data_IF_256227529567
#
_entry.id   IF_256227529567
#
_cell.length_a   1.000
_cell.length_b   1.000
_cell.length_c   1.000
_cell.angle_alpha   90.00
_cell.angle_beta   90.00
_cell.angle_gamma   90.00
#
_symmetry.space_group_name_H-M   'P 1'
#
loop_
_entity.id
_entity.type
_entity.pdbx_description
1 polymer ?
#
# COMPACT_ATOMS: atom_id res chain seq x y z
N UNK A 1 7.85 -18.21 15.43
CA UNK A 1 6.99 -17.16 14.56
C UNK A 1 7.58 -17.80 13.50
N UNK A 2 6.44 -18.08 12.90
CA UNK A 2 7.02 -18.84 10.99
C UNK A 2 6.62 -17.54 10.10
N UNK A 3 8.21 -17.74 9.77
CA UNK A 3 8.29 -17.00 8.38
C UNK A 3 7.32 -16.59 7.50
N UNK A 4 7.15 -15.46 6.78
CA UNK A 4 6.39 -15.15 5.41
C UNK A 4 7.53 -15.65 4.36
N UNK A 5 7.37 -16.76 3.62
CA UNK A 5 8.44 -17.21 2.34
C UNK A 5 8.45 -15.87 1.57
N UNK A 6 9.23 -15.61 1.20
CA UNK A 6 9.40 -14.78 0.29
C UNK A 6 10.33 -15.67 -1.05
N UNK A 7 9.85 -15.48 -2.32
CA UNK A 7 10.78 -16.01 -3.74
C UNK A 7 11.62 -15.20 -4.13
N UNK A 8 12.91 -16.00 -4.75
CA UNK A 8 14.15 -15.69 -5.08
C UNK A 8 14.50 -14.24 -5.30
N UNK A 9 15.56 -13.71 -5.27
CA UNK A 9 16.68 -12.88 -5.98
C UNK A 9 16.61 -12.79 -7.19
N UNK A 10 15.60 -11.83 -7.72
CA UNK A 10 16.94 -10.53 -9.09
C UNK A 10 16.08 -10.04 -9.71
N UNK A 11 16.88 -8.58 -10.15
CA UNK A 11 15.99 -8.15 -11.62
C UNK A 11 16.15 -5.83 -11.27
N UNK A 12 17.66 -5.82 -11.47
CA UNK A 12 17.69 -4.58 -11.19
C UNK A 12 17.14 -3.52 -11.35
N UNK A 13 16.64 -2.55 -10.62
CA UNK A 13 16.48 -0.87 -9.94
C UNK A 13 15.46 -0.19 -10.72
N UNK A 14 15.07 0.57 -10.46
CA UNK A 14 15.06 1.93 -9.14
C UNK A 14 13.60 1.95 -8.07
N UNK A 15 13.67 2.37 -6.90
CA UNK A 15 12.45 3.16 -6.10
C UNK A 15 11.71 2.16 -4.91
N UNK A 16 10.82 3.01 -4.24
CA UNK A 16 10.05 2.57 -3.18
C UNK A 16 8.69 2.31 -3.80
N UNK A 17 8.97 2.48 -4.72
CA UNK A 17 7.81 2.46 -5.92
C UNK A 17 8.39 2.07 -6.97
N UNK A 18 8.80 0.81 -7.55
CA UNK A 18 9.35 0.60 -9.06
C UNK A 18 8.94 0.63 -10.11
N UNK A 19 9.39 1.75 -10.61
CA UNK A 19 8.67 2.24 -12.42
C UNK A 19 9.27 0.98 -13.10
N UNK A 20 10.03 0.58 -13.20
CA UNK A 20 9.99 -1.06 -14.13
C UNK A 20 9.54 -2.22 -13.82
N UNK A 21 8.49 -1.76 -12.50
CA UNK A 21 7.67 -2.93 -12.31
C UNK A 21 6.46 -2.15 -12.26
N UNK A 22 5.87 -0.98 -12.77
CA UNK A 22 4.73 -0.61 -12.64
C UNK A 22 3.44 -0.98 -13.40
N UNK A 23 2.19 -1.21 -12.65
CA UNK A 23 1.49 -1.90 -13.54
C UNK A 23 0.85 -1.08 -14.59
N UNK A 24 1.43 0.37 -14.44
CA UNK A 24 1.13 0.94 -15.72
C UNK A 24 1.28 0.90 -17.28
N UNK A 25 0.87 -0.44 -17.33
CA UNK A 25 0.85 -0.87 -18.60
C UNK A 25 -0.62 -0.64 -18.81
N UNK A 26 -1.64 -0.25 -17.74
CA UNK A 26 -3.08 0.18 -17.64
C UNK A 26 -3.13 1.15 -18.61
N UNK A 27 -3.88 0.99 -19.84
CA UNK A 27 -4.68 2.45 -20.82
C UNK A 27 -5.34 3.17 -19.97
N UNK A 28 -4.95 5.04 -19.31
CA UNK A 28 -5.84 5.29 -18.98
C UNK A 28 -6.00 4.93 -17.34
N UNK A 29 -4.95 4.30 -16.97
CA UNK A 29 -5.02 4.18 -15.55
C UNK A 29 -6.31 3.18 -14.67
N UNK A 30 -6.56 2.89 -15.71
CA UNK A 30 -7.90 2.20 -15.30
C UNK A 30 -7.12 0.57 -14.90
N UNK A 31 -7.54 -0.11 -13.89
CA UNK A 31 -7.38 -1.37 -13.54
C UNK A 31 -8.57 -2.08 -13.47
N UNK A 32 -8.40 -3.83 -14.43
CA UNK A 32 -9.47 -4.94 -13.55
C UNK A 32 -8.92 -5.09 -12.08
N UNK A 33 -9.99 -5.53 -11.37
CA UNK A 33 -10.25 -5.99 -10.18
C UNK A 33 -11.00 -7.49 -10.04
N UNK A 34 -10.42 -8.92 -9.85
CA UNK A 34 -11.23 -9.72 -10.07
C UNK A 34 -10.82 -10.13 -8.89
N UNK A 35 -12.07 -10.73 -8.30
CA UNK A 35 -12.17 -10.91 -6.54
C UNK A 35 -12.71 -12.70 -6.50
N UNK A 36 -11.70 -13.77 -5.79
CA UNK A 36 -12.63 -15.28 -6.28
C UNK A 36 -13.70 -15.13 -5.31
N UNK A 37 -15.07 -15.71 -5.69
CA UNK A 37 -16.20 -16.42 -5.22
C UNK A 37 -16.19 -17.11 -3.69
N UNK A 38 -14.59 -17.66 -3.91
CA UNK A 38 -14.25 -18.47 -2.86
C UNK A 38 -14.25 -17.10 -1.72
N UNK A 39 -14.00 -16.44 -1.74
CA UNK A 39 -13.48 -15.11 -0.45
C UNK A 39 -14.74 -14.83 0.34
N UNK A 40 -14.84 -14.47 1.45
CA UNK A 40 -16.29 -14.48 2.24
C UNK A 40 -16.28 -12.71 1.80
N UNK A 41 -17.84 -12.61 1.84
CA UNK A 41 -18.55 -11.55 1.22
C UNK A 41 -17.98 -10.17 2.60
N UNK A 42 -17.99 -10.55 3.31
CA UNK A 42 -16.94 -8.93 4.07
C UNK A 42 -16.05 -9.30 3.68
N UNK A 43 -14.85 -9.89 3.45
CA UNK A 43 -13.40 -9.60 2.79
C UNK A 43 -13.88 -8.76 1.21
N UNK A 44 -14.64 -9.11 0.19
CA UNK A 44 -14.93 -8.96 -0.95
C UNK A 44 -15.31 -7.59 -0.60
N UNK A 45 -16.31 -7.12 0.29
CA UNK A 45 -16.76 -5.78 0.77
C UNK A 45 -15.67 -4.67 1.05
N UNK A 46 -14.57 -4.89 1.88
CA UNK A 46 -13.83 -4.40 2.20
C UNK A 46 -12.18 -4.50 1.06
N UNK A 47 -12.77 -5.57 -0.16
CA UNK A 47 -12.20 -4.82 -0.82
C UNK A 47 -12.16 -4.15 -1.94
N UNK A 48 -13.77 -4.03 -2.19
CA UNK A 48 -14.02 -2.52 -2.86
C UNK A 48 -13.82 -1.56 -2.22
N UNK A 49 -13.83 -1.13 -0.68
CA UNK A 49 -13.59 -0.59 0.03
C UNK A 49 -12.47 0.34 -0.03
N UNK A 50 -11.60 -0.67 -0.47
CA UNK A 50 -9.37 -0.35 -0.59
C UNK A 50 -9.90 0.29 -1.62
N UNK A 51 -10.53 -0.26 -2.46
CA UNK A 51 -10.23 0.42 -3.58
C UNK A 51 -11.29 1.44 -4.43
N UNK A 52 -12.06 1.88 -3.75
CA UNK A 52 -12.82 3.34 -3.64
C UNK A 52 -11.96 4.27 -2.51
N UNK A 53 -11.29 4.17 -1.64
CA UNK A 53 -10.38 4.67 -1.12
C UNK A 53 -9.61 5.27 -1.73
N UNK A 54 -8.52 3.96 -2.74
CA UNK A 54 -7.57 4.63 -3.52
C UNK A 54 -7.76 5.48 -4.81
N UNK A 55 -9.21 5.03 -5.26
CA UNK A 55 -9.88 5.76 -6.26
C UNK A 55 -10.15 7.37 -5.87
N UNK A 56 -10.67 7.09 -4.99
CA UNK A 56 -11.29 8.46 -3.89
C UNK A 56 -9.88 9.82 -4.12
N UNK A 57 -8.58 8.75 -3.87
CA UNK A 57 -7.76 9.73 -2.99
C UNK A 57 -6.38 9.63 -4.07
N UNK A 58 -6.36 9.30 -5.51
CA UNK A 58 -5.74 9.25 -6.59
C UNK A 58 -6.52 9.24 -8.02
N UNK A 59 -5.88 9.56 -8.93
CA UNK A 59 -6.45 9.63 -10.63
C UNK A 59 -6.29 7.73 -10.71
N UNK A 60 -6.25 6.91 -10.03
CA UNK A 60 -6.26 5.86 -10.46
C UNK A 60 -7.93 5.29 -10.29
N UNK A 61 -8.15 4.07 -11.32
CA UNK A 61 -9.27 3.79 -11.69
C UNK A 61 -9.35 2.29 -11.42
N UNK A 62 -10.50 1.83 -10.88
CA UNK A 62 -10.53 0.27 -10.60
C UNK A 62 -12.30 -0.19 -11.25
N UNK A 63 -12.26 -1.23 -11.38
CA UNK A 63 -13.34 -1.91 -12.39
C UNK A 63 -13.54 -3.15 -12.33
N UNK A 64 -14.74 -4.27 -11.22
CA UNK A 64 -14.75 -5.36 -11.06
C UNK A 64 -14.65 -6.34 -12.75
N UNK A 65 -13.44 -6.73 -12.73
CA UNK A 65 -13.52 -7.36 -13.98
C UNK A 65 -12.91 -8.53 -14.33
N UNK A 66 -13.12 -10.02 -14.76
CA UNK A 66 -12.73 -11.46 -14.77
C UNK A 66 -11.58 -11.01 -15.98
N UNK A 67 -11.79 -10.22 -17.14
CA UNK A 67 -10.81 -10.52 -18.36
C UNK A 67 -10.25 -8.52 -18.39
N UNK A 68 -10.41 -8.04 -17.89
CA UNK A 68 -9.73 -6.43 -17.84
C UNK A 68 -8.10 -6.81 -17.57
N UNK A 69 -7.61 -5.75 -18.39
CA UNK A 69 -5.71 -6.17 -18.34
C UNK A 69 -5.55 -5.02 -18.13
N UNK A 70 -4.39 -4.54 -17.31
CA UNK A 70 -4.03 -5.18 -16.03
C UNK A 70 -5.27 -5.39 -15.12
N UNK A 71 -4.79 -6.47 -14.77
CA UNK A 71 -5.89 -6.58 -13.09
C UNK A 71 -5.32 -7.55 -11.94
N UNK A 72 -5.80 -6.63 -11.20
CA UNK A 72 -5.39 -7.78 -9.46
C UNK A 72 -6.38 -8.61 -9.33
N UNK A 73 -5.76 -9.73 -9.26
CA UNK A 73 -6.68 -10.57 -8.71
C UNK A 73 -6.55 -11.30 -7.21
N UNK A 74 -7.63 -10.97 -6.61
CA UNK A 74 -7.86 -11.87 -4.86
C UNK A 74 -7.72 -13.51 -5.06
N UNK A 75 -7.33 -13.81 -4.38
CA UNK A 75 -7.39 -15.46 -4.00
C UNK A 75 -7.68 -15.83 -2.38
N UNK A 76 -8.57 -16.62 -2.21
CA UNK A 76 -8.52 -17.12 -0.87
C UNK A 76 -7.27 -18.22 -1.09
N UNK A 77 -6.55 -18.13 0.30
CA UNK A 77 -5.22 -18.99 0.48
C UNK A 77 -5.19 -19.50 2.50
N UNK A 78 -4.83 -20.96 2.29
CA UNK A 78 -5.23 -21.01 3.75
C UNK A 78 -3.84 -20.67 4.85
N UNK A 79 -3.06 -20.07 3.92
CA UNK A 79 -1.88 -19.07 5.01
C UNK A 79 -1.14 -18.11 4.18
N UNK A 80 -1.10 -17.03 5.06
CA UNK A 80 -0.01 -15.69 4.74
C UNK A 80 -0.72 -14.32 3.95
N UNK A 81 -0.50 -13.53 4.40
CA UNK A 81 -1.06 -12.29 3.61
C UNK A 81 -0.25 -11.47 2.51
N UNK A 82 0.44 -11.53 1.22
CA UNK A 82 0.90 -11.15 0.27
C UNK A 82 0.76 -10.77 -0.51
N UNK A 83 1.18 -9.57 -1.83
CA UNK A 83 0.98 -9.57 -2.68
C UNK A 83 2.72 -9.05 -3.34
N UNK A 84 2.72 -9.49 -4.85
CA UNK A 84 4.11 -8.98 -4.79
C UNK A 84 4.29 -7.22 -5.38
N UNK A 85 5.75 -7.12 -5.43
CA UNK A 85 5.48 -5.60 -5.42
C UNK A 85 5.81 -5.10 -6.92
N UNK A 86 4.70 -4.48 -7.46
CA UNK A 86 4.61 -3.88 -8.83
C UNK A 86 4.25 -5.05 -9.88
N UNK A 87 4.17 -4.72 -11.33
CA UNK A 87 4.05 -5.30 -12.09
C UNK A 87 5.34 -6.28 -12.54
N UNK A 88 4.89 -7.55 -12.67
CA UNK A 88 5.29 -9.03 -13.23
C UNK A 88 5.62 -9.35 -14.22
N UNK A 89 5.41 -8.26 -15.68
CA UNK A 89 6.09 -8.30 -16.82
C UNK A 89 4.88 -9.12 -17.56
N UNK A 90 4.99 -9.15 -18.49
CA UNK A 90 4.53 -10.33 -20.13
C UNK A 90 5.18 -11.60 -20.56
N UNK A 91 6.76 -11.56 -19.91
CA UNK A 91 8.10 -12.22 -19.28
C UNK A 91 7.20 -14.12 -18.50
N UNK A 92 6.29 -13.84 -17.38
CA UNK A 92 5.63 -14.84 -17.01
C UNK A 92 5.72 -16.49 -17.41
N UNK A 93 5.82 -16.07 -19.37
CA UNK A 93 5.98 -17.24 -19.73
C UNK A 93 6.95 -17.76 -20.38
N UNK A 94 7.98 -16.72 -20.12
CA UNK A 94 9.52 -16.94 -20.93
C UNK A 94 11.05 -16.79 -19.13
N UNK A 95 10.53 -16.58 -18.24
CA UNK A 95 11.64 -16.69 -16.88
C UNK A 95 12.46 -17.44 -17.52
N UNK A 96 14.04 -17.74 -17.21
CA UNK A 96 15.01 -18.59 -16.71
C UNK A 96 14.75 -19.88 -16.33
N UNK A 97 14.81 -20.64 -16.54
CA UNK A 97 14.74 -22.10 -15.83
C UNK A 97 15.12 -22.17 -14.58
N UNK A 98 15.76 -21.30 -13.99
CA UNK A 98 16.51 -21.03 -12.60
C UNK A 98 15.83 -20.25 -11.92
N UNK A 99 14.95 -19.25 -12.18
CA UNK A 99 14.04 -18.72 -11.06
C UNK A 99 12.55 -19.51 -11.15
N UNK A 100 12.20 -19.55 -9.85
CA UNK A 100 10.88 -20.08 -9.24
C UNK A 100 9.62 -19.66 -10.46
N UNK A 101 9.12 -20.27 -11.20
CA UNK A 101 8.19 -19.76 -11.99
C UNK A 101 7.08 -19.95 -11.39
N UNK A 102 6.38 -18.71 -11.16
CA UNK A 102 5.27 -18.48 -10.09
C UNK A 102 4.35 -19.39 -10.83
N UNK A 103 3.82 -20.26 -9.99
CA UNK A 103 2.83 -21.28 -10.20
C UNK A 103 1.58 -20.35 -10.28
N UNK A 104 1.14 -19.83 -9.74
CA UNK A 104 0.05 -18.82 -9.48
C UNK A 104 0.55 -17.61 -10.63
N UNK A 105 1.11 -17.37 -11.54
CA UNK A 105 1.17 -16.54 -12.40
C UNK A 105 0.75 -16.66 -14.05
N UNK A 106 -0.83 -17.12 -13.83
CA UNK A 106 -1.24 -17.70 -15.24
C UNK A 106 -1.73 -16.77 -15.75
N UNK A 107 -1.44 -15.79 -16.74
CA UNK A 107 -1.94 -15.03 -17.56
C UNK A 107 -1.11 -13.20 -17.74
N UNK A 108 -1.23 -12.70 -18.79
CA UNK A 108 -0.84 -11.40 -19.09
C UNK A 108 -1.60 -10.59 -18.49
N UNK A 109 -1.05 -9.37 -17.72
CA UNK A 109 -0.94 -8.54 -16.82
C UNK A 109 -2.04 -9.09 -15.86
N UNK A 110 -1.99 -10.50 -15.13
CA UNK A 110 -2.59 -10.82 -13.94
C UNK A 110 -1.17 -10.58 -12.62
N UNK A 111 -1.76 -9.67 -11.71
CA UNK A 111 -1.41 -9.70 -10.20
C UNK A 111 -1.80 -10.63 -9.32
N UNK A 112 -1.28 -11.26 -8.72
CA UNK A 112 -2.22 -12.15 -7.58
C UNK A 112 -2.15 -11.49 -6.01
N UNK A 113 -2.91 -11.28 -5.97
CA UNK A 113 -2.94 -10.82 -4.54
C UNK A 113 -3.39 -12.11 -3.31
N UNK A 114 -2.83 -12.28 -2.63
CA UNK A 114 -2.96 -13.72 -1.59
C UNK A 114 -3.72 -13.38 -0.35
N UNK A 115 -5.24 -13.65 -0.07
CA UNK A 115 -5.06 -13.45 1.23
C UNK A 115 -5.78 -14.80 1.81
N UNK A 116 -4.79 -14.75 3.20
CA UNK A 116 -4.59 -16.00 3.91
C UNK A 116 -5.58 -15.74 5.24
N UNK A 117 -6.73 -16.80 5.18
CA UNK A 117 -7.59 -16.63 6.84
C UNK A 117 -6.41 -16.16 7.97
N UNK A 118 -5.63 -16.84 8.09
CA UNK A 118 -4.83 -16.95 9.59
C UNK A 118 -4.12 -15.07 9.75
N UNK A 119 -3.76 -14.44 8.41
CA UNK A 119 -3.35 -13.26 8.78
C UNK A 119 -4.00 -11.69 7.24
N UNK A 120 -4.88 -11.95 6.87
CA UNK A 120 -5.60 -11.29 6.19
C UNK A 120 -6.75 -11.29 7.01
N UNK A 121 -7.10 -11.16 8.57
CA UNK A 121 -8.71 -10.62 8.70
C UNK A 121 -9.18 -9.48 8.27
N UNK A 122 -10.33 -9.49 8.06
CA UNK A 122 -11.36 -8.31 7.24
C UNK A 122 -11.21 -7.28 7.75
N UNK A 123 -10.00 -6.43 8.03
CA UNK A 123 -9.09 -5.24 8.21
C UNK A 123 -8.77 -4.38 7.02
N UNK A 124 -9.83 -3.81 6.72
CA UNK A 124 -8.99 -2.26 5.70
C UNK A 124 -7.21 -1.99 5.40
N UNK A 125 -6.91 -1.79 6.57
CA UNK A 125 -5.39 -1.68 6.56
C UNK A 125 -4.82 -2.96 5.93
N UNK A 126 -5.04 -4.13 6.67
CA UNK A 126 -4.26 -5.55 5.81
C UNK A 126 -4.59 -5.62 4.57
N UNK A 127 -6.17 -5.41 3.98
CA UNK A 127 -5.83 -5.24 2.38
C UNK A 127 -5.71 -3.90 1.66
N UNK A 128 -5.77 -3.35 2.36
CA UNK A 128 -4.54 -1.93 1.82
C UNK A 128 -3.87 -2.05 1.58
N UNK A 129 -2.82 -2.75 2.46
CA UNK A 129 -1.28 -2.85 2.64
C UNK A 129 -1.15 -4.12 1.46
N UNK A 130 -1.43 -5.02 0.77
CA UNK A 130 -1.46 -5.57 -0.22
C UNK A 130 -1.87 -5.08 -1.62
N UNK A 131 -2.68 -4.53 -1.79
CA UNK A 131 -2.65 -3.69 -2.68
C UNK A 131 -1.85 -2.25 -3.46
N UNK A 132 -1.47 -1.86 -1.91
CA UNK A 132 -0.46 -0.74 -1.56
C UNK A 132 1.23 -1.22 -2.66
N UNK A 133 1.39 -2.66 -2.14
CA UNK A 133 2.46 -3.68 -2.57
C UNK A 133 1.75 -3.72 -3.64
N UNK A 134 0.76 -4.03 -4.57
CA UNK A 134 0.35 -4.49 -6.28
C UNK A 134 1.07 -2.74 -6.52
N UNK A 135 0.43 -1.42 -6.50
CA UNK A 135 0.89 -0.91 -6.68
C UNK A 135 2.65 -0.32 -7.13
N UNK A 136 3.14 -1.58 -6.26
CA UNK A 136 4.70 -0.84 -6.37
C UNK A 136 5.64 -0.83 -5.37
N UNK A 137 4.44 -0.77 -4.32
CA UNK A 137 5.42 0.11 -3.00
C UNK A 137 5.89 -1.12 -1.86
N UNK A 138 7.22 -1.09 -2.30
CA UNK A 138 8.12 -1.50 -0.62
C UNK A 138 7.27 -0.85 0.71
N UNK A 139 8.22 -2.32 1.87
CA UNK A 139 7.53 -1.79 3.17
C UNK A 139 8.49 -0.46 3.29
N UNK A 140 8.25 0.53 4.56
CA UNK A 140 8.50 1.44 4.49
C UNK A 140 9.83 1.45 5.63
N UNK A 141 10.29 0.55 6.42
CA UNK A 141 11.14 0.19 7.16
C UNK A 141 12.40 -0.33 6.04
N UNK A 142 12.51 -0.95 4.42
CA UNK A 142 13.18 -1.09 4.00
C UNK A 142 13.77 0.21 3.10
N UNK A 143 13.07 0.92 3.19
CA UNK A 143 14.00 2.99 2.45
C UNK A 143 15.48 2.55 3.06
N UNK A 144 15.80 3.46 2.05
CA UNK A 144 17.39 3.19 2.19
C UNK A 144 17.87 3.66 3.24
N UNK A 145 17.29 5.16 3.31
CA UNK A 145 17.56 5.84 4.63
C UNK A 145 16.66 5.66 5.88
N UNK A 146 16.02 4.37 6.32
CA UNK A 146 15.43 3.85 6.98
C UNK A 146 16.80 4.29 8.57
N UNK A 147 17.71 3.98 8.56
CA UNK A 147 18.68 3.99 9.89
C UNK A 147 18.37 4.94 9.91
N UNK A 148 18.03 6.62 9.20
CA UNK A 148 17.96 8.16 10.30
C UNK A 148 16.91 7.96 10.38
N UNK A 149 16.15 6.81 10.78
CA UNK A 149 14.55 7.04 11.72
C UNK A 149 14.23 5.64 12.69
N UNK A 150 15.01 4.37 12.36
CA UNK A 150 14.49 3.51 13.27
C UNK A 150 15.94 3.15 13.79
N UNK A 151 16.26 2.42 13.89
CA UNK A 151 17.63 0.94 14.76
C UNK A 151 16.75 -0.64 14.91
N UNK A 152 17.13 -1.25 14.61
CA UNK A 152 16.94 -2.62 15.03
C UNK A 152 18.11 -3.29 15.48
N UNK A 153 17.37 -4.39 16.33
CA UNK A 153 17.95 -4.96 16.47
C UNK A 153 19.48 -6.12 15.91
N UNK A 154 20.25 -6.80 16.16
CA UNK A 154 20.74 -7.54 15.39
C UNK A 154 20.31 -8.67 14.40
N UNK A 155 19.71 -9.25 15.15
CA UNK A 155 18.45 -10.30 14.74
C UNK A 155 17.63 -9.54 13.24
N UNK A 156 17.07 -8.60 13.68
CA UNK A 156 16.36 -8.42 12.55
C UNK A 156 17.30 -7.76 11.32
N UNK A 157 18.37 -7.01 12.27
CA UNK A 157 19.03 -6.17 10.71
C UNK A 157 19.56 -7.67 10.20
N UNK A 158 19.49 -9.04 10.31
CA UNK A 158 19.91 -10.22 9.37
C UNK A 158 19.15 -10.67 8.78
N UNK A 159 18.13 -10.54 9.08
CA UNK A 159 16.80 -10.58 8.69
C UNK A 159 16.81 -10.53 6.77
N UNK A 160 16.43 -11.09 6.10
CA UNK A 160 16.11 -10.83 4.83
C UNK A 160 14.89 -10.12 4.48
N UNK A 161 13.88 -9.99 5.56
CA UNK A 161 13.01 -9.03 5.64
C UNK A 161 13.18 -7.53 5.66
N UNK A 162 13.58 -6.86 6.77
CA UNK A 162 14.28 -6.45 6.91
C UNK A 162 15.31 -5.36 6.17
N UNK A 163 15.81 -6.04 4.96
CA UNK A 163 17.16 -5.64 4.11
C UNK A 163 16.62 -4.17 3.74
N UNK A 164 17.48 -3.34 3.97
CA UNK A 164 17.31 -2.01 3.05
C UNK A 164 17.23 -2.06 1.49
N UNK A 165 16.94 -1.47 0.66
CA UNK A 165 16.41 -1.18 -0.70
C UNK A 165 18.37 -0.06 -0.78
N UNK A 166 18.69 -0.34 -1.45
CA UNK A 166 19.67 0.26 -2.15
C UNK A 166 19.08 1.96 -2.61
N UNK A 167 19.73 3.00 -2.55
CA UNK A 167 19.33 3.87 -3.39
C UNK A 167 18.91 3.52 -4.71
N UNK A 168 19.50 2.95 -5.60
CA UNK A 168 19.08 2.58 -7.14
C UNK A 168 17.80 1.63 -6.61
N UNK A 169 17.39 1.43 -6.22
CA UNK A 169 15.97 0.57 -5.64
C UNK A 169 15.31 1.02 -4.57
N UNK A 170 15.36 2.48 -4.25
CA UNK A 170 14.40 3.04 -3.33
C UNK A 170 14.47 4.81 -3.33
N UNK A 171 13.45 4.76 -4.16
CA UNK A 171 12.97 6.59 -4.20
C UNK A 171 11.55 6.97 -3.36
N UNK A 172 11.79 7.91 -2.76
CA UNK A 172 10.85 8.51 -1.62
C UNK A 172 9.99 9.64 -2.41
N UNK A 173 10.42 10.49 -3.49
CA UNK A 173 10.06 11.30 -3.93
C UNK A 173 9.90 12.54 -2.87
N UNK A 174 11.06 12.44 -2.59
CA UNK A 174 11.20 13.49 -1.04
C UNK A 174 10.48 13.40 0.25
N UNK A 175 9.59 12.47 0.38
CA UNK A 175 8.72 12.22 1.25
C UNK A 175 9.06 12.09 2.48
N UNK A 176 9.04 12.56 3.40
CA UNK A 176 9.73 12.10 4.70
C UNK A 176 9.00 10.52 5.00
N UNK A 177 9.85 10.09 5.97
CA UNK A 177 9.92 8.71 6.60
C UNK A 177 8.82 8.86 7.71
N UNK A 178 7.50 7.92 6.92
CA UNK A 178 6.59 7.62 7.78
C UNK A 178 6.67 6.65 8.87
N UNK A 179 6.32 6.75 9.89
CA UNK A 179 6.46 5.82 10.83
C UNK A 179 4.46 5.47 10.86
N UNK A 180 4.00 5.99 10.52
CA UNK A 180 2.29 5.64 10.41
C UNK A 180 1.97 5.50 8.95
N UNK A 181 2.77 4.83 8.17
CA UNK A 181 2.68 4.67 6.75
C UNK A 181 1.90 3.10 7.16
N UNK A 182 0.91 2.72 6.51
CA UNK A 182 0.43 1.12 6.10
C UNK A 182 1.59 0.23 5.85
N UNK A 183 2.82 0.66 5.25
CA UNK A 183 3.95 -0.51 4.66
C UNK A 183 4.68 -0.28 5.78
N UNK A 184 4.66 0.63 7.32
CA UNK A 184 5.48 -0.08 8.40
C UNK A 184 5.02 -1.01 9.08
N UNK A 185 6.47 -1.64 9.49
CA UNK A 185 6.10 -2.95 10.25
C UNK A 185 5.81 -2.83 11.84
N UNK A 186 5.84 -3.49 12.74
CA UNK A 186 5.28 -3.34 13.65
C UNK A 186 6.23 -3.03 14.52
N UNK A 187 6.19 -2.45 16.02
CA UNK A 187 7.67 -2.11 16.75
C UNK A 187 8.62 -3.13 17.44
N UNK A 188 8.16 -4.23 17.37
CA UNK A 188 8.63 -5.68 18.31
C UNK A 188 10.68 -5.49 17.52
N UNK A 189 11.36 -5.28 18.34
CA UNK A 189 12.76 -5.53 17.68
C UNK A 189 13.15 -3.88 16.99
N UNK A 190 11.96 -3.24 16.76
CA UNK A 190 12.42 -1.90 15.96
C UNK A 190 12.63 -0.91 16.70
N UNK A 191 13.56 0.54 16.81
CA UNK A 191 13.28 1.35 18.21
C UNK A 191 13.19 2.55 16.82
N UNK A 192 12.01 3.54 17.47
CA UNK A 192 12.26 4.54 16.70
C UNK A 192 13.45 5.75 17.69
N UNK A 193 14.10 6.31 16.42
CA UNK A 193 14.47 7.63 16.99
C UNK A 193 14.24 8.53 17.79
N UNK A 194 13.01 8.58 17.04
CA UNK A 194 12.25 9.83 17.77
C UNK A 194 11.27 8.46 19.01
N UNK A 195 11.29 9.28 20.24
CA UNK A 195 10.60 8.10 20.99
C UNK A 195 9.08 7.95 20.54
N UNK A 196 8.46 9.54 20.15
CA UNK A 196 7.19 9.62 19.93
C UNK A 196 6.30 9.26 19.43
N UNK A 197 7.32 8.60 18.51
CA UNK A 197 6.60 7.62 17.20
C UNK A 197 6.93 6.06 17.03
N UNK A 198 7.81 5.57 18.43
CA UNK A 198 7.33 4.42 18.55
C UNK A 198 6.11 3.33 18.68
N UNK A 199 5.32 4.03 18.76
CA UNK A 199 3.58 3.39 18.88
C UNK A 199 2.66 3.73 18.33
N UNK A 200 3.71 3.96 16.52
CA UNK A 200 2.74 4.76 15.38
C UNK A 200 2.94 3.35 14.51
N UNK A 201 4.49 3.25 14.88
CA UNK A 201 4.62 1.55 13.60
C UNK A 201 3.59 0.61 13.62
N UNK A 202 3.86 0.29 12.54
CA UNK A 202 2.45 -1.10 12.73
C UNK A 202 1.14 -1.00 12.39
N UNK A 203 0.89 0.44 12.39
CA UNK A 203 -0.69 0.46 12.49
C UNK A 203 -1.02 -0.45 11.44
N UNK A 204 -2.62 -0.46 11.59
CA UNK A 204 -3.24 -1.25 10.21
C UNK A 204 -4.56 -0.44 9.80
N UNK A 205 -4.74 0.80 10.25
CA UNK A 205 -5.81 1.37 10.25
C UNK A 205 -6.41 1.95 8.46
N UNK A 206 -5.25 1.88 7.74
CA UNK A 206 -5.68 2.07 6.29
C UNK A 206 -3.49 2.67 5.66
N UNK A 207 -3.67 2.79 4.75
CA UNK A 207 -2.75 4.12 4.03
C UNK A 207 -2.51 5.71 4.59
N UNK A 208 -1.37 6.05 5.07
CA UNK A 208 -1.79 7.35 5.74
C UNK A 208 -1.30 8.57 4.18
N UNK A 209 -1.07 9.63 4.58
CA UNK A 209 -1.80 10.71 4.10
C UNK A 209 -0.15 10.69 3.19
N UNK A 210 1.17 10.70 3.69
CA UNK A 210 2.27 10.31 3.19
C UNK A 210 2.21 9.31 2.01
N UNK A 211 1.44 7.87 2.64
CA UNK A 211 1.05 7.48 1.36
C UNK A 211 1.09 7.34 0.01
N UNK A 212 -0.40 8.06 0.80
CA UNK A 212 -1.08 8.79 -0.94
C UNK A 212 -0.66 10.10 -1.60
N UNK A 213 0.57 10.91 -0.70
CA UNK A 213 1.42 11.87 -1.83
C UNK A 213 2.61 10.91 -2.67
N UNK A 214 2.80 9.60 -1.74
CA UNK A 214 3.91 8.92 -2.46
C UNK A 214 3.30 8.05 -3.77
N UNK A 215 1.97 7.65 -3.84
CA UNK A 215 1.33 7.04 -4.69
C UNK A 215 1.05 8.07 -5.80
N UNK A 216 0.36 9.33 -5.39
CA UNK A 216 -0.20 10.17 -6.30
C UNK A 216 1.41 10.93 -7.01
N UNK A 217 2.57 11.06 -6.60
CA UNK A 217 3.60 11.72 -7.20
C UNK A 217 3.93 10.57 -8.18
N UNK A 218 4.13 9.07 -7.64
CA UNK A 218 4.69 8.03 -8.54
C UNK A 218 3.78 7.71 -9.38
N UNK A 219 2.41 7.91 -9.56
CA UNK A 219 1.59 7.37 -10.96
C UNK A 219 1.31 8.94 -11.65
N UNK A 220 2.06 10.45 -11.20
CA UNK A 220 1.44 11.53 -11.90
C UNK A 220 -0.16 12.22 -11.70
N UNK A 221 -0.45 11.72 -10.79
CA UNK A 221 -1.39 11.70 -10.26
C UNK A 221 -1.64 13.62 -9.84
N UNK A 222 -0.50 14.24 -9.69
CA UNK A 222 -0.63 15.55 -9.21
C UNK A 222 -0.96 16.58 -9.97
N UNK A 223 -2.03 17.36 -9.80
CA UNK A 223 -2.58 18.22 -10.63
C UNK A 223 -1.86 19.64 -11.04
N UNK A 224 -1.54 19.21 -12.69
CA UNK A 224 -0.78 20.36 -13.15
C UNK A 224 -1.17 22.12 -13.20
N UNK A 225 -2.37 22.13 -13.20
CA UNK A 225 -3.43 23.14 -12.51
C UNK A 225 -4.29 23.18 -11.78
N UNK A 226 -4.23 24.10 -10.56
CA UNK A 226 -5.60 23.61 -9.97
C UNK A 226 -6.06 25.31 -10.06
N UNK A 227 -7.39 25.48 -9.37
CA UNK A 227 -8.13 26.41 -8.84
C UNK A 227 -8.34 27.02 -7.68
N UNK A 228 -7.69 25.83 -6.64
CA UNK A 228 -7.55 25.96 -5.17
C UNK A 228 -5.63 26.21 -4.49
N UNK A 229 -5.84 26.68 -3.67
CA UNK A 229 -4.59 26.87 -2.80
C UNK A 229 -4.82 25.90 -1.92
N UNK A 230 -3.91 24.99 -1.10
CA UNK A 230 -4.07 24.09 -0.32
C UNK A 230 -3.23 24.42 0.97
N UNK A 231 -3.49 24.56 2.24
CA UNK A 231 -2.96 24.85 3.36
C UNK A 231 -2.82 23.70 4.53
N UNK A 232 -1.62 23.68 5.37
CA UNK A 232 -1.39 22.72 6.59
C UNK A 232 -1.06 21.45 5.84
N UNK A 233 -0.31 21.75 4.75
CA UNK A 233 0.89 20.24 4.15
C UNK A 233 -0.74 19.72 3.11
N UNK A 234 -1.89 20.38 3.38
CA UNK A 234 -2.80 19.61 1.85
C UNK A 234 -2.15 19.90 0.66
N UNK A 235 -2.90 19.11 -0.45
CA UNK A 235 -2.52 19.18 -1.38
C UNK A 235 -3.43 19.02 -2.94
N UNK A 236 -3.59 19.80 -4.08
CA UNK A 236 -5.04 19.27 -4.59
C UNK A 236 -5.59 18.06 -4.61
N UNK A 237 -6.63 17.73 -4.66
CA UNK A 237 -7.56 16.46 -5.41
C UNK A 237 -7.35 16.32 -6.72
N UNK A 238 -6.39 14.83 -6.84
CA UNK A 238 -6.19 14.42 -8.30
C UNK A 238 -7.89 14.52 -9.14
N UNK A 239 -8.73 14.12 -8.14
CA UNK A 239 -9.98 13.93 -8.76
C UNK A 239 -10.76 15.23 -8.78
N UNK A 240 -10.57 16.08 -9.60
CA UNK A 240 -11.24 17.29 -10.09
C UNK A 240 -10.25 18.56 -9.84
N UNK A 241 -8.71 18.35 -8.98
CA UNK A 241 -8.30 19.45 -8.72
C UNK A 241 -8.94 20.73 -8.40
N UNK A 242 -10.03 20.70 -7.78
CA UNK A 242 -11.01 22.11 -7.23
C UNK A 242 -11.25 22.17 -5.90
N UNK A 243 -10.33 20.91 -5.56
CA UNK A 243 -10.44 20.90 -3.57
C UNK A 243 -9.29 20.05 -3.14
N UNK A 244 -8.43 20.50 -1.56
CA UNK A 244 -7.62 19.83 -1.35
C UNK A 244 -7.67 18.56 -0.98
N UNK A 245 -6.60 17.32 -0.61
CA UNK A 245 -6.54 16.32 0.06
C UNK A 245 -6.47 16.87 0.91
N UNK A 246 -6.80 16.34 2.81
CA UNK A 246 -6.25 17.05 3.35
C UNK A 246 -5.30 16.46 4.61
N UNK A 247 -4.26 16.65 5.17
CA UNK A 247 -3.97 15.70 6.32
C UNK A 247 -4.52 15.19 7.37
N UNK A 248 -4.75 14.46 8.10
CA UNK A 248 -5.28 14.31 9.22
C UNK A 248 -5.57 15.56 10.36
N UNK A 249 -6.83 15.93 10.81
CA UNK A 249 -7.05 16.66 11.68
C UNK A 249 -7.33 18.21 10.90
N UNK A 250 -7.56 18.25 9.48
CA UNK A 250 -7.55 19.71 8.92
C UNK A 250 -8.63 18.75 7.77
N UNK A 251 -9.42 19.72 7.31
CA UNK A 251 -11.10 19.40 6.32
C UNK A 251 -11.03 20.71 5.34
N UNK A 252 -11.93 20.64 4.87
CA UNK A 252 -12.59 21.41 3.90
C UNK A 252 -11.93 21.54 2.77
N UNK A 253 -12.65 22.45 1.94
CA UNK A 253 -11.94 22.80 0.50
C UNK A 253 -10.61 23.00 0.64
N UNK A 254 -9.83 24.01 1.23
CA UNK A 254 -8.85 24.62 1.60
C UNK A 254 -7.86 23.29 2.27
N UNK A 255 -7.99 22.84 3.30
CA UNK A 255 -7.63 21.80 4.48
C UNK A 255 -7.77 23.22 5.62
N UNK A 256 -8.09 24.06 5.72
CA UNK A 256 -8.19 25.51 6.66
C UNK A 256 -8.42 25.54 8.18
N UNK A 257 -9.90 24.24 7.50
CA UNK A 257 -10.67 23.77 8.92
C UNK A 257 -10.01 23.06 9.89
N UNK A 258 -9.98 22.92 11.31
CA UNK A 258 -9.40 22.31 12.07
C UNK A 258 -10.97 21.20 11.86
N UNK A 259 -10.69 20.11 11.28
CA UNK A 259 -11.40 18.87 11.60
C UNK A 259 -11.86 18.53 13.26
N UNK A 260 -12.63 18.46 13.83
CA UNK A 260 -13.24 18.33 14.92
C UNK A 260 -12.53 16.93 15.23
N UNK A 261 -12.38 16.04 14.61
CA UNK A 261 -12.17 14.78 15.00
C UNK A 261 -13.47 14.33 15.57
N UNK A 262 -13.96 12.97 15.54
CA UNK A 262 -14.95 12.52 16.65
C UNK A 262 -14.65 12.57 17.94
N UNK A 263 -15.25 13.22 18.87
CA UNK A 263 -14.68 13.18 20.22
C UNK A 263 -14.41 11.78 20.64
N UNK A 264 -14.57 10.44 19.86
CA UNK A 264 -13.85 9.71 20.71
C UNK A 264 -12.67 9.11 20.00
N UNK A 265 -11.36 9.85 20.54
CA UNK A 265 -9.94 9.65 19.85
C UNK A 265 -9.69 8.11 20.71
N UNK A 266 -10.49 7.37 20.39
CA UNK A 266 -10.25 6.16 20.23
C UNK A 266 -9.79 4.70 18.91
N UNK A 267 -10.48 5.74 18.04
CA UNK A 267 -10.69 5.31 16.52
C UNK A 267 -10.48 6.71 15.42
N UNK A 268 -9.17 6.96 15.14
CA UNK A 268 -8.90 7.27 13.92
C UNK A 268 -9.31 7.09 12.82
N UNK A 269 -10.05 7.69 11.87
CA UNK A 269 -10.73 7.36 10.75
C UNK A 269 -11.25 6.00 10.84
N UNK A 270 -12.70 5.65 10.72
CA UNK A 270 -13.59 4.91 10.66
C UNK A 270 -14.93 4.92 10.16
N UNK A 271 -15.10 5.30 9.15
CA UNK A 271 -16.06 5.19 8.05
C UNK A 271 -15.88 3.36 7.93
N UNK A 272 -16.46 2.11 7.79
CA UNK A 272 -16.19 0.92 7.84
C UNK A 272 -15.61 0.15 8.61
N UNK A 273 -15.94 -0.37 10.28
CA UNK A 273 -16.31 -2.38 10.27
C UNK A 273 -17.13 -2.01 11.65
N UNK A 274 -18.77 -2.01 11.76
CA UNK A 274 -19.38 -2.52 12.70
C UNK A 274 -19.01 -4.27 11.91
N UNK A 275 -18.39 -4.81 12.51
CA UNK A 275 -18.76 -6.13 13.44
C UNK A 275 -18.17 -6.40 14.59
N UNK A 276 -19.25 -7.16 15.61
CA UNK A 276 -19.98 -7.24 16.89
C UNK A 276 -18.32 -8.17 17.58
N UNK A 277 -18.25 -7.74 18.66
CA UNK A 277 -17.39 -8.69 19.52
C UNK A 277 -16.20 -9.18 19.17
N UNK A 278 -15.12 -9.00 20.18
CA UNK A 278 -14.23 -9.47 20.69
C UNK A 278 -13.65 -8.76 22.40
N UNK A 279 -13.79 -9.52 23.35
CA UNK A 279 -13.26 -8.94 24.18
C UNK A 279 -11.94 -7.80 24.58
N UNK A 280 -11.59 -6.95 25.27
CA UNK A 280 -10.53 -6.86 26.53
C UNK A 280 -11.26 -7.13 27.56
#
# INVERSE_FOLDING_TARGET
>A
MPSLKMLPKTLDGPTMISPKLDILVAKDKLFGVQVSMTIATVTRQVIRQAFNYYSNHSCLKFVESSTAIPRIQFRNATTGCFSYVGYLGNDWYGAPSSQTKCSVCSGYGLHPVNLGEDFCDDEFGSIGHEIFHAFGVHHQMSRYDRDNYISLTTALAADDQYQKLSTDNSYNYGTQYDYGSNMHYGKTGQTAKNPIYQRTMGARFGPSFIDIILLNTHYKCMCQTSSVTCVNGGYPNPNGCNSCLCPGGFSGTTCSIRDPGTENCGYCFGLMSKSKNKHW
#
